data_IF_589124639870
#
_entry.id   IF_589124639870
#
_cell.length_a   1.000
_cell.length_b   1.000
_cell.length_c   1.000
_cell.angle_alpha   90.00
_cell.angle_beta   90.00
_cell.angle_gamma   90.00
#
_symmetry.space_group_name_H-M   'P 1'
#
loop_
_entity.id
_entity.type
_entity.pdbx_description
1 polymer ?
#
# COMPACT_ATOMS: atom_id res chain seq x y z
N UNK A 1 -18.21 -5.41 -7.26
CA UNK A 1 -18.57 -5.70 -5.81
C UNK A 1 -18.47 -4.01 -5.29
N UNK A 2 -19.45 -3.29 -4.82
CA UNK A 2 -19.27 -2.18 -4.45
C UNK A 2 -17.52 -1.61 -3.34
N UNK A 3 -17.39 -0.78 -3.84
CA UNK A 3 -16.19 -0.31 -3.26
C UNK A 3 -16.85 0.64 -2.16
N UNK A 4 -16.62 0.43 -0.72
CA UNK A 4 -17.75 0.66 0.28
C UNK A 4 -16.34 1.61 0.54
N UNK A 5 -16.80 2.95 0.26
CA UNK A 5 -15.53 3.96 0.62
C UNK A 5 -15.59 4.50 2.13
N UNK A 6 -15.07 3.60 2.40
CA UNK A 6 -14.59 3.32 3.78
C UNK A 6 -13.82 4.86 4.51
N UNK A 7 -14.92 5.86 4.80
CA UNK A 7 -14.77 7.16 5.20
C UNK A 7 -13.34 7.39 6.40
N UNK A 8 -12.56 8.00 5.51
CA UNK A 8 -11.22 7.80 6.68
C UNK A 8 -11.61 8.33 7.70
N UNK A 9 -11.05 7.53 8.81
CA UNK A 9 -11.36 8.15 10.16
C UNK A 9 -10.34 9.35 10.77
N UNK A 10 -11.01 10.43 10.85
CA UNK A 10 -10.28 11.86 10.86
C UNK A 10 -10.54 11.72 12.68
N UNK A 11 -9.79 12.08 12.97
CA UNK A 11 -9.38 12.56 14.96
C UNK A 11 -9.13 13.97 14.91
N UNK A 12 -9.43 14.78 15.56
CA UNK A 12 -9.42 16.04 15.91
C UNK A 12 -8.90 16.08 17.43
N UNK A 13 -7.54 16.37 17.94
CA UNK A 13 -7.09 16.23 19.17
C UNK A 13 -6.19 17.27 19.79
N UNK A 14 -6.33 17.82 20.67
CA UNK A 14 -5.50 18.80 21.20
C UNK A 14 -4.36 18.44 21.94
N UNK A 15 -3.14 19.20 21.99
CA UNK A 15 -1.92 19.11 22.58
C UNK A 15 -1.83 20.70 23.25
N UNK A 16 -2.04 20.36 24.60
CA UNK A 16 -2.27 21.46 25.60
C UNK A 16 -0.55 21.28 26.45
N UNK A 17 0.37 22.60 25.93
CA UNK A 17 1.51 22.75 26.64
C UNK A 17 1.38 23.79 27.79
N UNK A 18 1.98 22.92 28.53
CA UNK A 18 1.83 23.91 30.34
C UNK A 18 3.60 23.58 30.80
N UNK A 19 3.60 25.35 31.36
CA UNK A 19 4.81 25.42 32.01
C UNK A 19 4.39 24.94 34.03
N UNK A 20 6.01 24.67 34.26
CA UNK A 20 5.45 24.21 35.79
C UNK A 20 6.98 25.18 36.56
N UNK A 21 6.17 26.12 37.25
CA UNK A 21 6.82 27.41 38.04
C UNK A 21 6.54 26.81 39.59
N UNK A 22 7.34 26.62 40.03
CA UNK A 22 8.04 26.33 41.46
C UNK A 22 7.04 24.60 41.50
N UNK A 23 6.93 24.46 42.63
CA UNK A 23 6.30 23.01 43.79
C UNK A 23 4.78 22.82 42.68
N UNK A 24 3.77 24.11 42.29
CA UNK A 24 2.20 23.42 41.67
C UNK A 24 1.82 24.07 40.43
N UNK A 25 2.56 25.42 40.50
CA UNK A 25 1.60 25.86 39.49
C UNK A 25 1.76 25.57 38.27
N UNK A 26 0.94 25.41 37.61
CA UNK A 26 0.84 25.02 36.20
C UNK A 26 -0.07 26.05 35.47
N UNK A 27 0.51 26.29 34.04
CA UNK A 27 0.45 27.72 33.05
C UNK A 27 0.56 27.08 31.80
N UNK A 28 -0.41 27.13 31.34
CA UNK A 28 -1.19 27.13 29.65
C UNK A 28 0.06 28.06 28.69
N UNK A 29 1.17 27.34 28.02
CA UNK A 29 2.27 28.07 27.56
C UNK A 29 1.12 28.20 26.12
N UNK A 30 0.74 26.96 25.27
CA UNK A 30 0.37 26.78 24.07
C UNK A 30 -0.75 25.67 23.79
N UNK A 31 -1.71 25.98 22.99
CA UNK A 31 -2.09 24.92 22.70
C UNK A 31 -2.20 24.70 20.83
N UNK A 32 -1.86 23.41 20.75
CA UNK A 32 -1.80 22.92 19.35
C UNK A 32 -2.72 21.95 19.24
N UNK A 33 -3.61 22.19 17.97
CA UNK A 33 -5.03 21.81 17.33
C UNK A 33 -4.00 20.34 16.62
N UNK A 34 -4.20 19.22 16.62
CA UNK A 34 -3.84 17.94 16.03
C UNK A 34 -4.98 17.41 14.92
N UNK A 35 -4.89 17.18 14.09
CA UNK A 35 -5.82 16.65 12.99
C UNK A 35 -4.89 15.41 12.57
N UNK A 36 -5.47 13.89 12.49
CA UNK A 36 -4.63 12.52 12.67
C UNK A 36 -6.02 11.67 11.38
N UNK A 37 -5.39 11.33 10.54
CA UNK A 37 -6.33 10.71 9.79
C UNK A 37 -5.57 9.21 9.77
N UNK A 38 -6.53 8.37 10.06
CA UNK A 38 -6.32 7.20 9.81
C UNK A 38 -6.36 6.30 8.43
N UNK A 39 -4.99 6.04 8.17
CA UNK A 39 -5.47 5.47 7.11
C UNK A 39 -5.19 4.20 6.36
N UNK A 40 -5.97 3.64 6.03
CA UNK A 40 -5.76 1.92 5.93
C UNK A 40 -4.74 1.51 4.74
N UNK A 41 -3.90 0.14 5.26
CA UNK A 41 -3.08 0.04 4.31
C UNK A 41 -3.77 -0.89 2.97
N UNK A 42 -3.61 -0.23 1.60
CA UNK A 42 -4.48 -0.62 0.89
C UNK A 42 -3.79 -0.72 -0.52
N UNK A 43 -3.69 -1.75 -1.32
CA UNK A 43 -3.19 -2.16 -2.38
C UNK A 43 -4.25 -2.34 -3.81
N UNK A 44 -3.94 -1.38 -4.47
CA UNK A 44 -5.19 -1.99 -5.79
C UNK A 44 -4.25 -3.29 -6.56
N UNK A 45 -5.20 -4.10 -6.50
CA UNK A 45 -4.34 -5.00 -8.09
C UNK A 45 -4.92 -4.75 -9.25
N UNK A 46 -4.18 -5.20 -10.41
CA UNK A 46 -4.62 -4.53 -11.72
C UNK A 46 -5.84 -5.95 -12.04
N UNK A 47 -5.67 -7.04 -11.44
CA UNK A 47 -6.73 -8.47 -11.46
C UNK A 47 -6.95 -8.66 -9.97
N UNK A 48 -8.19 -9.52 -9.58
CA UNK A 48 -8.11 -10.27 -8.57
C UNK A 48 -7.98 -11.51 -8.79
N UNK A 49 -8.49 -12.49 -9.97
CA UNK A 49 -8.01 -13.58 -10.50
C UNK A 49 -6.79 -13.61 -11.80
N UNK A 50 -5.94 -14.53 -11.96
CA UNK A 50 -5.25 -14.90 -13.44
C UNK A 50 -5.85 -15.98 -13.07
N UNK A 51 -6.19 -16.45 -14.79
CA UNK A 51 -6.22 -17.57 -15.35
C UNK A 51 -5.14 -17.92 -16.17
N UNK A 52 -4.56 -19.09 -15.79
CA UNK A 52 -4.17 -20.00 -16.81
C UNK A 52 -4.40 -21.05 -17.65
N UNK A 53 -4.91 -20.97 -19.14
CA UNK A 53 -5.04 -22.55 -19.88
C UNK A 53 -4.03 -21.87 -21.10
N UNK A 54 -3.59 -23.36 -21.61
CA UNK A 54 -2.76 -23.52 -22.44
C UNK A 54 -3.35 -24.71 -23.00
N UNK A 55 -3.65 -24.23 -24.32
CA UNK A 55 -4.13 -25.25 -25.71
C UNK A 55 -3.02 -25.38 -26.44
N UNK A 56 -2.85 -26.84 -26.74
CA UNK A 56 -1.79 -27.42 -27.98
C UNK A 56 -2.15 -28.51 -28.50
N UNK A 57 -1.37 -28.37 -29.90
CA UNK A 57 -1.61 -30.14 -30.46
C UNK A 57 -0.26 -30.13 -30.23
N UNK A 58 -0.21 -32.06 -30.41
CA UNK A 58 0.71 -32.65 -30.22
C UNK A 58 2.35 -31.94 -30.59
N UNK A 59 2.23 -31.56 -31.75
CA UNK A 59 3.69 -30.99 -32.61
C UNK A 59 4.00 -29.62 -32.09
N UNK A 60 2.99 -29.28 -30.66
CA UNK A 60 3.47 -28.04 -30.33
C UNK A 60 4.55 -27.78 -29.02
N UNK A 61 5.64 -27.25 -29.54
CA UNK A 61 6.26 -26.58 -28.03
C UNK A 61 6.27 -25.88 -26.95
N UNK A 62 6.74 -26.73 -26.10
CA UNK A 62 6.17 -25.78 -24.49
C UNK A 62 7.23 -24.83 -24.53
N UNK A 63 6.64 -23.38 -24.64
CA UNK A 63 7.30 -22.32 -23.93
C UNK A 63 6.98 -21.37 -22.74
N UNK A 64 7.98 -21.02 -21.83
CA UNK A 64 7.31 -20.42 -20.91
C UNK A 64 6.21 -18.94 -21.26
N UNK A 65 5.35 -19.00 -20.62
CA UNK A 65 4.11 -17.61 -20.74
C UNK A 65 4.53 -17.01 -19.64
N UNK A 66 3.90 -16.20 -19.33
CA UNK A 66 3.93 -14.94 -18.85
C UNK A 66 2.64 -14.06 -18.89
N UNK A 67 2.09 -13.99 -17.62
CA UNK A 67 0.89 -13.05 -17.45
C UNK A 67 1.18 -11.87 -16.52
N UNK A 68 0.76 -10.49 -16.95
CA UNK A 68 1.48 -9.26 -16.23
C UNK A 68 0.60 -9.17 -15.25
N UNK A 69 0.80 -8.61 -13.43
CA UNK A 69 0.10 -8.40 -12.74
C UNK A 69 0.82 -7.01 -12.09
N UNK A 70 0.13 -6.06 -11.74
CA UNK A 70 0.63 -5.35 -11.18
C UNK A 70 -0.20 -4.65 -9.98
N UNK A 71 0.89 -4.35 -8.79
CA UNK A 71 0.50 -4.21 -7.67
C UNK A 71 0.78 -2.36 -7.03
N UNK A 72 -0.90 -1.91 -7.28
CA UNK A 72 -0.57 -0.34 -6.90
C UNK A 72 -0.23 0.18 -5.39
N UNK A 73 0.53 1.01 -4.60
CA UNK A 73 0.28 1.57 -3.62
C UNK A 73 -0.36 2.59 -3.67
N UNK A 74 -1.65 2.78 -3.69
CA UNK A 74 -2.72 3.89 -3.57
C UNK A 74 -2.68 5.14 -2.66
N UNK A 75 -1.58 4.75 -1.18
CA UNK A 75 -2.16 5.52 -0.28
C UNK A 75 -1.11 6.16 0.19
N UNK A 76 -0.99 6.87 0.98
CA UNK A 76 0.42 7.80 1.25
C UNK A 76 0.66 7.30 2.53
N UNK A 77 1.20 5.81 2.57
CA UNK A 77 1.74 4.97 3.35
C UNK A 77 2.42 4.41 2.78
N UNK A 78 4.00 4.13 3.65
CA UNK A 78 4.74 3.03 3.25
C UNK A 78 4.23 1.76 3.59
N UNK A 79 4.48 0.91 2.62
CA UNK A 79 3.91 -0.61 2.77
C UNK A 79 4.88 -1.47 1.98
N UNK A 80 4.95 -2.46 3.08
CA UNK A 80 5.47 -3.79 2.76
C UNK A 80 4.51 -4.60 2.75
N UNK A 81 4.75 -5.73 1.22
CA UNK A 81 4.03 -6.65 0.82
C UNK A 81 4.74 -7.84 0.40
N UNK A 82 4.27 -8.74 1.22
CA UNK A 82 4.67 -10.27 0.92
C UNK A 82 3.59 -10.85 -0.07
N UNK A 83 4.46 -11.36 -1.48
CA UNK A 83 3.33 -11.97 -2.41
C UNK A 83 3.81 -13.53 -2.69
N UNK A 84 2.99 -14.44 -2.29
CA UNK A 84 3.52 -15.95 -2.31
C UNK A 84 2.83 -16.25 -3.97
N UNK A 85 3.14 -17.09 -4.11
CA UNK A 85 2.93 -18.13 -5.79
C UNK A 85 2.81 -19.60 -5.18
N UNK A 86 2.61 -20.32 -5.78
CA UNK A 86 1.86 -21.87 -5.18
C UNK A 86 2.67 -22.34 -6.42
N UNK A 87 3.70 -23.79 -6.36
CA UNK A 87 3.56 -24.83 -7.71
C UNK A 87 2.39 -25.13 -8.60
N UNK A 88 2.40 -24.82 -9.87
CA UNK A 88 3.61 -25.21 -10.78
C UNK A 88 3.95 -23.50 -10.64
N UNK A 89 3.35 -22.31 -10.54
CA UNK A 89 3.41 -20.93 -10.85
C UNK A 89 4.21 -20.13 -10.48
N UNK A 90 5.67 -19.17 -10.70
CA UNK A 90 6.14 -18.76 -10.35
C UNK A 90 6.20 -17.32 -10.81
N UNK A 91 6.59 -16.43 -9.95
CA UNK A 91 6.66 -14.93 -9.95
C UNK A 91 8.21 -14.45 -10.60
N UNK A 92 7.94 -13.43 -11.60
CA UNK A 92 8.86 -12.70 -12.08
C UNK A 92 9.03 -11.22 -11.78
N UNK A 93 9.88 -10.71 -11.61
CA UNK A 93 9.94 -9.04 -11.42
C UNK A 93 10.59 -8.78 -12.97
N UNK A 94 10.00 -7.97 -13.69
CA UNK A 94 10.32 -7.14 -15.00
C UNK A 94 10.65 -6.13 -14.79
N UNK A 95 12.63 -6.27 -14.43
CA UNK A 95 13.58 -5.07 -14.14
C UNK A 95 13.75 -4.29 -14.90
N UNK A 96 12.39 -4.15 -16.30
CA UNK A 96 12.35 -2.56 -17.29
C UNK A 96 11.70 -2.26 -16.71
N UNK A 97 10.76 -2.29 -15.90
CA UNK A 97 9.97 -1.55 -15.10
C UNK A 97 10.33 -0.66 -13.84
N UNK A 98 11.72 -1.18 -13.15
CA UNK A 98 12.30 -0.62 -11.79
C UNK A 98 12.68 0.76 -12.22
N UNK A 99 13.13 1.00 -13.57
CA UNK A 99 13.84 2.39 -13.68
C UNK A 99 12.67 3.47 -13.98
N UNK A 100 11.53 3.61 -14.18
CA UNK A 100 10.81 4.55 -14.15
C UNK A 100 10.36 4.90 -12.84
N UNK A 101 10.66 4.21 -11.65
CA UNK A 101 9.78 5.11 -10.30
C UNK A 101 11.14 5.68 -9.45
N UNK A 102 12.05 5.68 -10.18
CA UNK A 102 13.74 6.16 -9.26
C UNK A 102 13.76 7.32 -10.03
N UNK A 103 13.66 8.13 -10.56
CA UNK A 103 13.71 9.24 -11.69
C UNK A 103 12.70 10.49 -11.25
N UNK A 104 11.91 10.92 -10.14
CA UNK A 104 11.68 11.69 -9.55
C UNK A 104 11.85 12.03 -8.10
N UNK A 105 13.35 12.49 -8.39
CA UNK A 105 13.54 13.73 -7.01
C UNK A 105 14.09 14.72 -7.40
#
# INVERSE_FOLDING_TARGET
MESKRSRVKTIHEKILCHSIIGRSAKYLIKTVDVTVDFIKPVIELSTSELFYRIEKAPSDELSIQFNHFTMTNKVDLLLTCLLEVCSPFNLFIDETYLSTMVRNE
#
